data_IF_950723291476
#
_entry.id   IF_950723291476
#
_cell.length_a   1.000
_cell.length_b   1.000
_cell.length_c   1.000
_cell.angle_alpha   90.00
_cell.angle_beta   90.00
_cell.angle_gamma   90.00
#
_symmetry.space_group_name_H-M   'P 1'
#
loop_
_entity.id
_entity.type
_entity.pdbx_description
1 polymer ?
#
# COMPACT_ATOMS: atom_id res chain seq x y z
N UNK A 1 12.39 12.50 -55.58
CA UNK A 1 12.94 11.60 -55.62
C UNK A 1 13.08 11.54 -53.44
N UNK A 2 11.97 11.41 -53.31
CA UNK A 2 12.05 11.10 -51.46
C UNK A 2 12.41 10.22 -50.84
N UNK A 3 13.81 9.63 -50.50
CA UNK A 3 14.49 8.91 -49.88
C UNK A 3 13.39 8.34 -48.15
N UNK A 4 12.71 7.33 -48.72
CA UNK A 4 11.99 7.05 -47.63
C UNK A 4 12.53 6.48 -46.41
N UNK A 5 12.67 7.21 -45.17
CA UNK A 5 13.17 6.91 -43.91
C UNK A 5 12.34 4.94 -43.97
N UNK A 6 13.12 3.82 -43.99
CA UNK A 6 12.91 3.05 -43.66
C UNK A 6 12.04 2.74 -42.20
N UNK A 7 10.88 1.91 -42.44
CA UNK A 7 10.10 2.13 -41.18
C UNK A 7 10.46 1.21 -40.05
N UNK A 8 11.00 1.76 -39.06
CA UNK A 8 11.63 0.79 -38.05
C UNK A 8 10.26 0.22 -37.06
N UNK A 9 10.66 -1.18 -36.60
CA UNK A 9 9.59 -1.13 -35.32
C UNK A 9 8.57 -2.39 -36.18
N UNK A 10 7.64 -1.89 -35.45
CA UNK A 10 5.96 -2.37 -35.75
C UNK A 10 5.16 -2.27 -37.17
N UNK A 11 6.13 -1.16 -38.14
CA UNK A 11 5.76 -0.72 -39.38
C UNK A 11 7.27 -1.69 -40.22
N UNK A 12 8.10 -2.29 -39.95
CA UNK A 12 9.21 -2.85 -40.97
C UNK A 12 8.73 -3.63 -41.98
N UNK A 13 9.17 -4.28 -43.06
CA UNK A 13 8.86 -4.41 -44.22
C UNK A 13 8.94 -6.55 -43.55
N UNK A 14 8.83 -6.52 -42.98
CA UNK A 14 9.48 -8.54 -42.73
C UNK A 14 8.39 -8.24 -41.68
N UNK A 15 7.37 -7.46 -41.13
CA UNK A 15 6.31 -7.52 -40.33
C UNK A 15 5.00 -7.59 -41.06
N UNK A 16 3.63 -8.26 -40.52
CA UNK A 16 2.47 -8.55 -41.19
C UNK A 16 1.98 -7.08 -40.68
N UNK A 17 1.64 -6.62 -41.58
CA UNK A 17 0.77 -4.66 -41.96
C UNK A 17 -0.66 -4.64 -41.19
N UNK A 18 -1.08 -5.31 -40.03
CA UNK A 18 -2.39 -5.45 -39.48
C UNK A 18 -2.98 -3.84 -39.08
N UNK A 19 -3.50 -3.42 -39.74
CA UNK A 19 -4.33 -2.63 -39.79
C UNK A 19 -4.87 -2.47 -38.30
N UNK A 20 -5.80 -3.28 -37.53
CA UNK A 20 -6.00 -3.38 -36.69
C UNK A 20 -5.12 -2.38 -35.09
N UNK A 21 -5.99 -2.24 -34.44
CA UNK A 21 -4.78 -1.32 -33.01
C UNK A 21 -4.52 -2.93 -32.09
N UNK A 22 -5.92 -3.87 -32.25
CA UNK A 22 -5.87 -5.00 -31.44
C UNK A 22 -6.52 -5.79 -31.87
N UNK A 23 -5.96 -7.33 -31.92
CA UNK A 23 -6.85 -8.61 -32.91
C UNK A 23 -7.68 -9.51 -31.34
N UNK A 24 -7.21 -8.79 -30.19
CA UNK A 24 -8.11 -9.46 -28.81
C UNK A 24 -9.24 -9.26 -29.16
N UNK A 25 -10.41 -10.68 -28.72
CA UNK A 25 -11.64 -10.61 -28.78
C UNK A 25 -11.87 -10.79 -27.41
N UNK A 26 -11.06 -10.90 -26.60
CA UNK A 26 -11.50 -11.35 -25.21
C UNK A 26 -11.80 -9.65 -24.40
N UNK A 27 -12.36 -9.74 -23.11
CA UNK A 27 -12.20 -8.51 -22.28
C UNK A 27 -11.59 -8.03 -21.73
N UNK A 28 -9.69 -7.65 -22.70
CA UNK A 28 -8.65 -7.47 -21.87
C UNK A 28 -8.90 -6.11 -21.25
N UNK A 29 -9.71 -5.46 -21.40
CA UNK A 29 -10.04 -3.93 -20.92
C UNK A 29 -10.17 -4.19 -19.16
N UNK A 30 -10.76 -5.18 -19.20
CA UNK A 30 -11.55 -5.55 -17.54
C UNK A 30 -10.88 -4.95 -16.70
N UNK A 31 -9.37 -5.23 -16.50
CA UNK A 31 -8.45 -5.64 -15.82
C UNK A 31 -7.60 -3.85 -15.33
N UNK A 32 -7.28 -3.34 -16.52
CA UNK A 32 -7.17 -1.85 -16.14
C UNK A 32 -8.10 -1.30 -15.34
N UNK A 33 -9.85 -1.27 -16.04
CA UNK A 33 -10.70 -0.35 -15.69
C UNK A 33 -10.75 -1.07 -14.07
N UNK A 34 -11.25 -2.28 -13.59
CA UNK A 34 -11.15 -2.27 -12.23
C UNK A 34 -9.69 -2.00 -11.54
N UNK A 35 -8.84 -1.95 -11.98
CA UNK A 35 -8.10 -0.91 -11.31
C UNK A 35 -8.17 0.33 -11.25
N UNK A 36 -8.50 0.90 -12.68
CA UNK A 36 -8.36 2.31 -12.64
C UNK A 36 -9.57 2.75 -11.50
N UNK A 37 -11.01 2.13 -11.57
CA UNK A 37 -12.18 2.58 -10.53
C UNK A 37 -11.41 2.12 -9.15
N UNK A 38 -10.75 1.43 -8.61
CA UNK A 38 -10.70 1.15 -6.86
C UNK A 38 -9.47 1.99 -7.08
N UNK A 39 -8.22 1.92 -7.80
CA UNK A 39 -7.64 3.42 -7.47
C UNK A 39 -7.66 4.57 -7.24
N UNK A 40 -8.73 4.75 -8.28
CA UNK A 40 -9.31 6.08 -8.14
C UNK A 40 -9.97 6.63 -6.97
N UNK A 41 -11.17 5.73 -6.78
CA UNK A 41 -12.05 5.51 -4.92
C UNK A 41 -11.03 5.10 -3.91
N UNK A 42 -9.63 4.57 -3.64
CA UNK A 42 -9.26 4.67 -2.83
C UNK A 42 -8.26 6.21 -2.93
N UNK A 43 -7.79 6.74 -3.79
CA UNK A 43 -7.13 7.90 -3.80
C UNK A 43 -7.94 9.22 -3.33
N UNK A 44 -9.28 9.31 -3.97
CA UNK A 44 -9.89 9.73 -3.10
C UNK A 44 -10.74 9.85 -1.79
N UNK A 45 -11.04 9.15 -1.33
CA UNK A 45 -11.30 8.35 0.14
C UNK A 45 -9.87 8.42 0.76
N UNK A 46 -8.32 8.28 0.38
CA UNK A 46 -7.42 8.60 1.28
C UNK A 46 -6.72 9.97 1.01
N UNK A 47 -7.45 10.52 0.27
CA UNK A 47 -7.23 12.38 -0.04
C UNK A 47 -8.30 12.84 1.40
N UNK A 48 -9.62 12.76 0.99
CA UNK A 48 -10.27 12.74 1.90
C UNK A 48 -10.10 12.78 3.05
N UNK A 49 -9.50 11.78 3.66
CA UNK A 49 -9.28 11.28 5.17
C UNK A 49 -7.85 12.01 5.34
N UNK A 50 -6.94 11.91 4.36
CA UNK A 50 -5.51 12.68 4.97
C UNK A 50 -6.11 14.40 5.17
N UNK A 51 -6.71 15.02 4.66
CA UNK A 51 -6.87 16.21 4.96
C UNK A 51 -7.90 16.69 6.03
N UNK A 52 -8.81 15.66 6.16
CA UNK A 52 -9.83 15.72 7.47
C UNK A 52 -9.58 15.96 9.14
N UNK A 53 -8.28 15.61 9.27
CA UNK A 53 -7.73 16.04 10.29
C UNK A 53 -8.90 15.64 11.62
N UNK A 54 -9.79 14.49 11.33
CA UNK A 54 -10.37 14.36 12.71
C UNK A 54 -10.75 12.72 12.96
N UNK A 55 -11.67 13.01 13.66
CA UNK A 55 -12.39 11.18 13.61
C UNK A 55 -11.20 10.17 13.18
N UNK A 56 -10.26 10.00 13.75
CA UNK A 56 -9.37 9.18 13.47
C UNK A 56 -8.84 8.63 14.45
N UNK A 57 -9.31 8.44 15.77
CA UNK A 57 -9.09 7.92 16.88
C UNK A 57 -10.14 7.80 17.82
N UNK A 58 -10.75 6.61 18.31
CA UNK A 58 -11.18 5.85 19.13
C UNK A 58 -11.14 5.00 19.83
N UNK A 59 -10.70 5.29 21.69
CA UNK A 59 -9.74 4.87 22.13
C UNK A 59 -10.40 3.52 22.43
N UNK A 60 -9.30 2.09 22.57
CA UNK A 60 -7.81 1.85 22.16
C UNK A 60 -7.71 2.02 20.84
N UNK A 61 -8.64 2.29 19.36
CA UNK A 61 -8.11 2.33 18.08
C UNK A 61 -7.38 3.15 17.79
N UNK A 62 -6.45 3.35 17.22
CA UNK A 62 -5.78 4.39 16.06
C UNK A 62 -5.61 4.03 14.75
N UNK A 63 -6.41 5.00 13.70
CA UNK A 63 -6.83 4.84 12.29
C UNK A 63 -5.39 4.66 11.58
N UNK A 64 -4.90 3.98 11.26
CA UNK A 64 -3.35 3.27 10.20
C UNK A 64 -2.90 4.73 8.93
N UNK A 65 -4.06 5.56 8.93
CA UNK A 65 -3.96 6.84 8.18
C UNK A 65 -2.68 7.64 8.67
N UNK A 66 -3.19 7.98 10.19
CA UNK A 66 -2.60 8.55 11.28
C UNK A 66 -1.77 8.32 12.14
N UNK A 67 -1.75 6.57 12.49
CA UNK A 67 -0.63 6.54 13.06
C UNK A 67 1.06 5.76 12.40
N UNK A 68 2.34 6.77 12.82
CA UNK A 68 1.88 7.08 14.44
C UNK A 68 1.64 8.70 14.47
N UNK A 69 0.75 8.97 15.22
CA UNK A 69 0.33 10.19 14.72
C UNK A 69 1.22 11.47 15.64
N UNK A 70 2.06 12.26 14.88
CA UNK A 70 3.45 12.66 15.00
C UNK A 70 3.20 14.16 15.33
N UNK A 71 1.86 14.51 14.30
CA UNK A 71 1.29 16.59 14.36
C UNK A 71 0.64 16.84 15.74
N UNK A 72 -0.58 17.91 15.65
CA UNK A 72 -1.25 18.15 16.61
C UNK A 72 -2.38 16.94 16.52
N UNK A 73 -2.15 16.25 18.19
CA UNK A 73 -2.98 15.19 17.67
C UNK A 73 -3.57 15.29 19.00
N UNK A 74 -5.22 14.73 18.78
CA UNK A 74 -5.67 14.36 20.17
C UNK A 74 -5.52 13.62 21.23
N UNK A 75 -5.50 14.03 22.38
CA UNK A 75 -4.97 13.37 23.28
C UNK A 75 -5.19 11.53 23.91
N UNK A 76 -3.71 11.20 23.98
CA UNK A 76 -3.67 9.47 23.97
C UNK A 76 -3.56 9.04 22.85
N UNK A 77 -3.64 9.60 21.07
CA UNK A 77 -3.62 9.60 20.04
C UNK A 77 -2.17 9.20 19.64
N UNK A 78 -1.22 10.00 20.81
CA UNK A 78 0.14 9.96 20.48
C UNK A 78 1.02 9.40 21.08
N UNK A 79 1.64 8.36 20.96
CA UNK A 79 2.32 7.25 21.48
C UNK A 79 3.84 7.69 21.52
N UNK A 80 4.81 8.72 20.90
CA UNK A 80 5.92 8.88 20.09
C UNK A 80 6.05 9.72 20.63
N UNK A 81 5.19 10.70 21.53
CA UNK A 81 4.93 12.39 21.28
C UNK A 81 4.23 13.41 19.90
N UNK A 82 4.33 14.71 19.69
CA UNK A 82 4.22 15.30 18.59
C UNK A 82 5.26 16.21 17.91
N UNK A 83 6.35 15.87 17.87
CA UNK A 83 7.29 16.97 17.53
C UNK A 83 7.01 18.16 16.21
N UNK A 84 6.13 17.29 15.17
CA UNK A 84 5.79 18.45 14.29
C UNK A 84 4.29 18.80 14.74
N UNK A 85 3.54 19.29 15.73
CA UNK A 85 2.56 20.04 16.64
C UNK A 85 2.53 21.25 15.77
N UNK A 86 3.44 21.60 15.34
CA UNK A 86 3.41 22.89 14.76
C UNK A 86 3.05 23.19 12.92
N UNK A 87 3.00 21.86 12.75
CA UNK A 87 2.69 21.34 11.34
C UNK A 87 1.20 21.95 11.16
N UNK A 88 0.48 22.77 10.23
CA UNK A 88 -0.53 23.33 9.82
C UNK A 88 -1.52 22.43 9.79
N UNK A 89 -1.28 21.55 9.01
CA UNK A 89 -1.84 20.06 8.39
C UNK A 89 -2.14 19.35 8.89
N UNK A 90 -3.00 17.96 8.43
CA UNK A 90 -3.69 16.64 9.17
C UNK A 90 -2.27 16.34 9.37
N UNK A 91 -2.20 15.43 10.51
CA UNK A 91 -1.09 14.55 11.05
C UNK A 91 -1.00 13.49 10.31
N UNK A 92 -1.70 13.46 9.45
CA UNK A 92 -1.68 11.70 8.69
C UNK A 92 -0.62 12.02 7.22
N UNK A 93 -1.19 13.37 6.86
CA UNK A 93 0.44 13.80 5.96
C UNK A 93 1.57 13.72 6.04
N UNK A 94 1.75 13.82 7.36
CA UNK A 94 3.40 13.31 7.91
C UNK A 94 3.69 12.35 7.46
N UNK A 95 2.74 11.26 7.84
CA UNK A 95 3.28 9.72 8.05
C UNK A 95 2.71 9.20 6.37
N UNK A 96 1.98 9.83 5.94
CA UNK A 96 0.91 9.07 4.62
C UNK A 96 2.06 9.06 3.23
N UNK A 97 3.37 9.73 3.30
CA UNK A 97 3.79 10.19 2.40
C UNK A 97 4.71 8.54 2.12
N UNK A 98 5.22 8.02 3.43
CA UNK A 98 6.28 6.89 3.75
C UNK A 98 5.48 5.45 2.74
N UNK A 99 4.07 5.27 3.52
CA UNK A 99 3.37 3.83 2.62
C UNK A 99 2.69 4.68 1.19
N UNK A 100 2.38 5.95 0.65
CA UNK A 100 2.36 5.56 -0.36
C UNK A 100 3.29 6.15 -1.07
N UNK A 101 4.84 6.68 -0.74
CA UNK A 101 5.75 6.50 -1.70
C UNK A 101 6.12 4.94 -1.69
N UNK A 102 6.21 4.02 -0.94
CA UNK A 102 6.07 2.18 -0.96
C UNK A 102 5.48 1.61 -2.16
N UNK A 103 3.98 2.34 -1.80
CA UNK A 103 3.29 1.87 -3.01
C UNK A 103 3.73 2.50 -4.50
N UNK A 104 3.47 3.72 -4.60
CA UNK A 104 3.81 4.50 -6.06
C UNK A 104 5.24 3.86 -7.00
N UNK A 105 6.12 3.65 -5.66
CA UNK A 105 7.08 3.31 -6.00
C UNK A 105 7.58 2.00 -6.65
N UNK A 106 6.91 0.71 -6.09
CA UNK A 106 6.64 -0.47 -6.08
C UNK A 106 6.16 -0.73 -7.71
N UNK A 107 6.75 -2.20 -8.23
CA UNK A 107 7.02 -2.49 -9.84
C UNK A 107 5.54 -2.71 -10.14
N UNK A 108 5.20 -3.54 -9.05
CA UNK A 108 3.64 -4.03 -9.02
C UNK A 108 2.68 -3.05 -9.20
N UNK A 109 2.58 -1.80 -8.36
CA UNK A 109 2.06 -0.76 -8.51
C UNK A 109 1.93 0.09 -9.64
N UNK A 110 3.45 0.14 -10.37
CA UNK A 110 3.52 0.71 -11.21
C UNK A 110 3.03 0.26 -12.56
N UNK A 111 3.41 -1.24 -13.05
CA UNK A 111 2.48 -1.54 -13.96
C UNK A 111 1.23 -1.52 -13.48
N UNK A 112 0.65 -1.53 -12.70
CA UNK A 112 -0.53 -1.14 -12.78
C UNK A 112 -1.49 0.05 -12.95
N UNK A 113 -0.89 1.16 -12.44
CA UNK A 113 -1.16 2.14 -12.94
C UNK A 113 -0.92 2.72 -13.85
N UNK A 114 0.46 2.02 -14.95
CA UNK A 114 0.76 2.12 -15.88
C UNK A 114 -0.45 1.79 -17.10
N UNK A 115 -0.66 0.68 -17.05
CA UNK A 115 -2.15 -0.06 -17.50
C UNK A 115 -3.36 0.35 -17.34
N UNK A 116 -3.49 0.96 -16.32
CA UNK A 116 -4.85 1.85 -15.72
C UNK A 116 -5.27 3.29 -16.28
N UNK A 117 -4.22 3.91 -15.69
CA UNK A 117 -4.26 5.20 -16.42
C UNK A 117 -2.99 5.54 -17.72
N UNK A 118 -2.05 4.84 -17.98
CA UNK A 118 -1.51 5.35 -18.88
C UNK A 118 -1.74 4.39 -20.14
N UNK A 119 -2.50 3.37 -20.30
CA UNK A 119 -2.83 2.34 -21.51
C UNK A 119 -1.13 2.25 -21.48
N UNK A 120 -0.35 1.85 -20.92
CA UNK A 120 1.28 1.43 -21.78
C UNK A 120 1.71 -0.25 -21.15
N UNK A 121 1.69 -0.54 -22.22
CA UNK A 121 0.55 -1.25 -22.52
C UNK A 121 -0.64 -1.24 -21.66
N UNK A 122 -1.84 -1.63 -22.13
CA UNK A 122 -2.91 -1.94 -21.14
C UNK A 122 -3.23 -3.39 -20.80
N UNK A 123 -2.79 -3.78 -21.78
CA UNK A 123 -2.80 -5.78 -22.27
C UNK A 123 -1.64 -5.84 -22.99
N UNK A 124 -1.31 -7.44 -23.06
CA UNK A 124 -0.25 -8.25 -23.79
C UNK A 124 -1.19 -8.15 -25.05
N UNK A 125 -0.59 -7.84 -26.36
CA UNK A 125 -1.12 -7.90 -27.81
C UNK A 125 -2.19 -6.99 -28.07
N UNK A 126 -2.42 -5.48 -27.24
CA UNK A 126 -3.10 -4.27 -27.06
C UNK A 126 -2.04 -3.19 -27.56
N UNK A 127 -1.62 -2.16 -28.43
CA UNK A 127 -0.73 -1.58 -28.68
C UNK A 127 -1.38 -0.22 -27.67
N UNK A 128 -0.66 0.47 -27.34
CA UNK A 128 -0.10 1.35 -26.52
C UNK A 128 -0.35 3.03 -27.13
N UNK A 129 -1.22 3.28 -26.60
CA UNK A 129 -1.07 5.24 -27.67
C UNK A 129 0.20 6.13 -27.81
N UNK A 130 0.96 5.72 -26.39
CA UNK A 130 1.94 6.35 -26.20
C UNK A 130 3.00 6.30 -27.76
N UNK A 131 3.59 7.81 -28.03
CA UNK A 131 4.28 7.56 -29.15
C UNK A 131 6.18 7.62 -28.71
N UNK A 132 6.21 8.19 -27.44
CA UNK A 132 7.60 8.19 -26.84
C UNK A 132 7.42 8.07 -25.48
N UNK A 133 8.53 6.94 -25.14
CA UNK A 133 8.51 6.90 -23.38
C UNK A 133 10.24 7.63 -22.74
N UNK A 134 10.12 8.25 -21.98
CA UNK A 134 10.99 9.25 -21.29
C UNK A 134 12.47 8.37 -20.76
N UNK A 135 11.85 7.18 -20.24
CA UNK A 135 12.47 6.08 -19.27
C UNK A 135 12.64 6.53 -18.00
N UNK A 136 13.07 6.12 -17.21
CA UNK A 136 12.92 5.90 -16.07
C UNK A 136 14.45 6.96 -15.31
N UNK A 137 15.23 7.58 -16.02
CA UNK A 137 16.55 8.17 -15.67
C UNK A 137 16.28 9.54 -15.50
N UNK A 138 14.78 9.80 -15.79
CA UNK A 138 14.64 11.34 -15.86
C UNK A 138 13.28 11.54 -15.12
N UNK A 139 13.26 12.95 -14.54
CA UNK A 139 12.42 13.67 -13.76
C UNK A 139 11.15 13.60 -14.24
N UNK A 140 9.66 12.91 -13.81
CA UNK A 140 9.34 12.49 -12.19
C UNK A 140 9.56 11.54 -12.38
N UNK A 141 9.80 10.19 -13.36
CA UNK A 141 10.26 8.81 -13.25
C UNK A 141 11.24 8.64 -12.61
N UNK A 142 12.29 9.11 -12.52
CA UNK A 142 13.80 8.97 -11.42
C UNK A 142 12.83 8.53 -10.41
N UNK A 143 11.90 9.09 -9.69
CA UNK A 143 11.60 8.63 -8.19
C UNK A 143 11.34 7.16 -8.17
N UNK A 144 11.31 6.57 -9.04
CA UNK A 144 10.18 5.28 -9.44
C UNK A 144 11.50 4.14 -8.48
N UNK A 145 12.97 4.86 -8.78
CA UNK A 145 14.19 3.99 -8.20
C UNK A 145 14.56 4.36 -6.85
N UNK A 146 13.39 5.21 -5.78
CA UNK A 146 13.45 4.58 -4.34
C UNK A 146 12.98 4.09 -3.83
N UNK A 147 12.45 3.36 -4.57
CA UNK A 147 11.84 1.84 -3.53
C UNK A 147 12.30 1.12 -2.81
N UNK A 148 13.93 1.39 -2.85
CA UNK A 148 14.20 0.32 -2.07
C UNK A 148 14.63 0.70 -0.58
N UNK A 149 14.21 2.49 -0.61
CA UNK A 149 14.39 3.47 0.69
C UNK A 149 13.18 2.92 1.36
N UNK A 150 11.89 3.06 0.71
CA UNK A 150 10.67 3.35 0.92
C UNK A 150 10.43 2.28 1.51
N UNK A 151 10.95 0.48 1.10
CA UNK A 151 10.79 -0.35 1.77
C UNK A 151 11.15 -0.38 3.67
N UNK A 152 12.46 -0.40 3.76
CA UNK A 152 13.23 0.18 4.88
C UNK A 152 12.30 1.22 5.67
N UNK A 153 11.32 2.58 5.05
CA UNK A 153 10.59 3.61 6.04
C UNK A 153 9.29 2.12 6.01
N UNK A 154 8.49 1.27 5.60
CA UNK A 154 7.89 0.69 5.74
C UNK A 154 7.83 -0.56 6.55
N UNK A 155 9.10 -0.92 6.78
CA UNK A 155 9.26 -1.77 7.81
C UNK A 155 8.96 -1.35 9.32
N UNK A 156 9.41 0.22 9.31
CA UNK A 156 9.56 1.08 10.50
C UNK A 156 7.73 1.39 10.90
N UNK A 157 6.99 2.00 9.44
CA UNK A 157 5.87 1.94 9.66
C UNK A 157 4.77 0.80 10.22
N UNK A 158 5.63 -0.52 8.98
CA UNK A 158 5.05 -1.59 9.62
C UNK A 158 5.33 -2.38 11.61
N UNK A 159 6.25 -1.89 11.60
CA UNK A 159 6.22 -2.01 13.39
C UNK A 159 5.43 -1.10 13.98
N UNK A 160 5.50 0.28 14.21
CA UNK A 160 4.57 0.79 14.50
C UNK A 160 3.29 0.47 14.74
N UNK A 161 2.74 -0.14 13.10
CA UNK A 161 0.99 -0.77 13.01
C UNK A 161 0.90 -1.82 13.92
N UNK A 162 2.50 -2.54 14.24
CA UNK A 162 2.11 -4.03 14.95
C UNK A 162 2.35 -3.31 16.41
N UNK A 163 2.86 -2.23 17.17
CA UNK A 163 2.65 -1.98 18.25
C UNK A 163 1.22 -1.22 18.49
N UNK A 164 0.47 -0.36 17.44
CA UNK A 164 -0.64 -0.24 17.63
C UNK A 164 -1.64 -1.37 17.84
N UNK A 165 -1.24 -2.64 17.44
CA UNK A 165 -2.15 -3.90 17.69
C UNK A 165 -2.12 -4.21 18.80
N UNK A 166 -0.64 -4.05 19.66
CA UNK A 166 -0.39 -4.34 20.86
C UNK A 166 -1.46 -3.42 21.81
N UNK A 167 -1.42 -2.19 21.46
CA UNK A 167 -2.31 -1.28 22.06
C UNK A 167 -3.91 -1.46 22.32
N UNK A 168 -4.36 -1.96 21.42
CA UNK A 168 -5.55 -2.34 20.74
C UNK A 168 -6.17 -3.62 21.85
N UNK A 169 -5.24 -4.38 22.42
CA UNK A 169 -5.55 -5.16 23.35
C UNK A 169 -6.04 -4.83 24.89
N UNK A 170 -4.86 -3.60 24.89
CA UNK A 170 -5.00 -2.85 25.97
C UNK A 170 -6.53 -2.48 27.18
N UNK A 171 -6.42 -2.54 28.44
CA UNK A 171 -7.49 -2.22 29.42
C UNK A 171 -8.29 -0.74 28.68
N UNK A 172 -9.43 -1.06 28.41
CA UNK A 172 -10.35 0.21 27.80
C UNK A 172 -11.17 1.39 29.42
N UNK A 173 -10.63 2.43 28.90
CA UNK A 173 -11.81 3.78 29.59
C UNK A 173 -12.95 2.84 30.43
N UNK A 174 -12.99 3.07 31.63
CA UNK A 174 -14.52 2.97 32.05
C UNK A 174 -15.77 3.69 31.44
N UNK A 175 -15.60 4.89 31.15
CA UNK A 175 -16.60 5.32 30.12
C UNK A 175 -17.26 4.59 28.81
N UNK A 176 -16.15 4.05 28.25
CA UNK A 176 -16.90 2.74 27.35
C UNK A 176 -16.61 0.97 27.96
N UNK A 177 -17.00 0.82 28.97
CA UNK A 177 -16.99 -0.76 29.71
C UNK A 177 -18.30 -0.58 29.28
N UNK A 178 -18.57 -2.23 29.07
CA UNK A 178 -20.15 -2.93 29.23
C UNK A 178 -20.13 -3.72 29.73
N UNK A 179 -21.47 -3.97 30.49
CA UNK A 179 -21.35 -4.55 31.83
C UNK A 179 -20.80 -4.36 33.12
N UNK A 180 -20.12 -4.98 33.76
CA UNK A 180 -19.78 -4.71 35.44
C UNK A 180 -19.05 -3.85 35.55
N UNK A 181 -18.70 -3.31 34.84
CA UNK A 181 -17.60 -1.79 34.43
C UNK A 181 -16.36 -2.65 34.46
N UNK A 182 -15.72 -3.50 34.40
CA UNK A 182 -14.49 -4.51 34.47
C UNK A 182 -13.55 -3.74 33.73
N UNK A 183 -12.63 -3.17 33.85
CA UNK A 183 -11.94 -1.96 33.16
C UNK A 183 -10.13 -2.52 32.79
N UNK A 184 -10.53 -3.84 34.00
CA UNK A 184 -8.95 -4.51 33.92
C UNK A 184 -8.95 -5.81 33.37
N UNK A 185 -8.67 -5.82 32.01
CA UNK A 185 -7.86 -6.87 31.35
C UNK A 185 -7.36 -7.17 29.99
N UNK A 186 -7.07 -8.01 29.59
CA UNK A 186 -6.58 -8.06 27.85
C UNK A 186 -7.98 -7.62 27.41
N UNK A 187 -8.59 -6.76 26.60
CA UNK A 187 -9.93 -6.44 25.21
C UNK A 187 -9.27 -7.25 24.33
N UNK A 188 -10.26 -7.34 23.51
CA UNK A 188 -10.45 -7.89 22.20
C UNK A 188 -12.03 -7.00 21.56
N UNK A 189 -12.16 -6.16 21.15
CA UNK A 189 -13.38 -6.16 20.11
C UNK A 189 -12.77 -6.86 18.28
N UNK A 190 -13.94 -6.18 17.44
CA UNK A 190 -13.90 -6.25 16.35
C UNK A 190 -13.00 -5.20 15.64
N UNK A 191 -13.12 -4.32 16.10
CA UNK A 191 -11.60 -3.29 15.35
C UNK A 191 -10.14 -3.97 16.01
N UNK A 192 -9.95 -4.68 17.11
CA UNK A 192 -8.63 -5.27 17.49
C UNK A 192 -8.64 -6.40 16.09
N UNK A 193 -9.91 -7.46 15.72
CA UNK A 193 -9.73 -8.36 15.18
C UNK A 193 -9.03 -7.71 13.85
N UNK A 194 -9.77 -6.43 13.22
CA UNK A 194 -9.76 -6.01 11.98
C UNK A 194 -8.17 -5.22 11.89
N UNK A 195 -7.96 -4.39 13.04
CA UNK A 195 -6.24 -4.51 13.32
C UNK A 195 -4.82 -5.13 12.82
N UNK A 196 -5.25 -6.66 13.52
CA UNK A 196 -4.47 -7.76 13.63
C UNK A 196 -4.87 -8.47 11.75
N UNK A 197 -5.60 -8.19 11.28
CA UNK A 197 -5.87 -9.03 10.09
C UNK A 197 -5.24 -7.74 8.60
N UNK A 198 -5.38 -6.43 9.51
CA UNK A 198 -4.68 -5.08 8.17
C UNK A 198 -3.02 -5.34 8.82
N UNK A 199 -2.27 -5.65 9.33
CA UNK A 199 -1.14 -5.74 10.06
C UNK A 199 -0.62 -6.53 9.35
N UNK A 200 -1.13 -7.98 9.90
CA UNK A 200 -0.31 -9.11 8.73
C UNK A 200 -0.65 -8.99 7.33
N UNK A 201 -1.74 -8.33 6.82
CA UNK A 201 -1.56 -7.74 5.24
C UNK A 201 -0.91 -7.23 4.89
N UNK A 202 -0.23 -5.82 5.85
CA UNK A 202 0.80 -5.08 5.40
C UNK A 202 2.33 -5.66 5.89
N UNK A 203 2.29 -6.84 6.32
CA UNK A 203 3.52 -7.71 6.95
C UNK A 203 3.82 -8.55 5.55
N UNK A 204 2.94 -9.37 4.79
CA UNK A 204 2.91 -10.22 3.75
C UNK A 204 3.07 -9.28 2.77
N UNK A 205 2.65 -7.91 2.46
CA UNK A 205 2.72 -7.30 1.37
C UNK A 205 4.56 -6.80 1.04
N UNK A 206 4.78 -5.95 2.35
CA UNK A 206 6.11 -5.41 2.59
C UNK A 206 6.83 -6.94 2.69
N UNK A 207 6.77 -8.03 2.99
CA UNK A 207 7.87 -9.05 2.62
C UNK A 207 8.29 -9.89 1.51
N UNK A 208 7.17 -9.68 1.14
CA UNK A 208 6.70 -10.33 -0.46
C UNK A 208 7.17 -9.94 -1.26
N UNK A 209 8.11 -8.71 -1.13
CA UNK A 209 8.59 -7.44 -2.22
C UNK A 209 10.02 -7.75 -2.28
N UNK A 210 10.15 -7.52 -3.82
CA UNK A 210 11.60 -7.83 -4.33
C UNK A 210 12.78 -7.23 -3.22
N UNK A 211 12.38 -5.96 -2.89
CA UNK A 211 13.29 -5.43 -1.63
C UNK A 211 13.54 -5.82 -0.77
N UNK A 212 13.04 -6.61 -0.06
CA UNK A 212 12.80 -8.01 0.54
C UNK A 212 13.98 -9.18 0.07
N UNK A 213 13.63 -9.70 -0.29
CA UNK A 213 14.12 -10.72 -1.47
C UNK A 213 15.74 -10.43 -1.77
N UNK A 214 15.92 -8.89 -2.52
CA UNK A 214 17.41 -8.86 -2.19
C UNK A 214 17.79 -8.72 -0.90
N UNK A 215 17.16 -7.51 -0.08
CA UNK A 215 17.69 -8.07 1.30
C UNK A 215 18.23 -9.11 2.34
N UNK A 216 17.59 -9.90 1.94
CA UNK A 216 17.50 -11.21 2.39
C UNK A 216 19.07 -12.02 1.67
N UNK A 217 18.83 -12.05 0.26
CA UNK A 217 19.60 -13.13 -0.66
C UNK A 217 20.72 -11.87 -1.87
N UNK A 218 20.94 -11.26 -1.70
CA UNK A 218 21.32 -10.43 -1.92
C UNK A 218 22.84 -10.32 -2.22
N UNK A 219 23.76 -10.79 -3.43
CA UNK A 219 25.11 -10.48 -3.62
C UNK A 219 25.64 -11.92 -2.81
N UNK A 220 24.70 -12.99 -2.40
CA UNK A 220 25.27 -14.05 -2.47
C UNK A 220 26.13 -14.92 -3.52
N UNK A 221 27.33 -15.24 -3.37
CA UNK A 221 27.98 -16.17 -4.55
C UNK A 221 28.12 -17.49 -4.40
N UNK A 222 28.06 -17.99 -2.96
CA UNK A 222 27.60 -18.96 -2.88
C UNK A 222 26.44 -19.65 -2.05
N UNK A 223 25.38 -20.58 -2.30
CA UNK A 223 24.38 -20.78 -1.72
C UNK A 223 24.80 -21.88 -0.36
N UNK A 224 25.39 -22.81 -0.70
CA UNK A 224 25.70 -23.90 0.24
C UNK A 224 26.64 -23.40 1.40
N UNK A 225 27.00 -22.11 1.53
CA UNK A 225 28.08 -21.88 2.50
C UNK A 225 27.12 -20.49 3.31
N UNK A 226 25.94 -20.30 2.99
CA UNK A 226 24.88 -19.85 3.81
C UNK A 226 23.22 -19.92 3.25
N UNK A 227 23.07 -21.36 4.26
CA UNK A 227 22.13 -21.98 4.04
C UNK A 227 20.81 -21.42 4.72
N UNK A 228 21.36 -20.47 6.01
CA UNK A 228 20.22 -19.68 6.70
C UNK A 228 19.36 -18.73 5.77
N UNK A 229 20.37 -18.02 5.07
CA UNK A 229 19.81 -16.92 3.86
C UNK A 229 19.21 -17.41 2.77
N UNK A 230 20.09 -18.63 2.29
CA UNK A 230 19.27 -19.15 1.07
C UNK A 230 17.78 -19.94 1.49
N UNK A 231 17.75 -20.28 2.74
CA UNK A 231 16.19 -20.72 3.08
C UNK A 231 15.27 -19.50 3.30
N UNK A 232 15.60 -18.61 3.79
CA UNK A 232 15.25 -17.18 4.02
C UNK A 232 15.06 -16.38 2.72
N UNK A 233 15.60 -16.69 2.25
CA UNK A 233 15.64 -15.90 0.20
C UNK A 233 14.27 -17.40 0.09
N UNK A 234 14.41 -18.37 -0.22
CA UNK A 234 13.47 -19.49 -0.49
C UNK A 234 11.88 -18.85 -0.20
N UNK A 235 11.98 -18.60 0.95
CA UNK A 235 10.37 -18.57 1.73
C UNK A 235 10.17 -16.81 1.08
N UNK A 236 11.09 -16.05 1.25
CA UNK A 236 10.52 -15.02 0.46
C UNK A 236 10.18 -14.92 -1.00
N UNK A 237 10.82 -15.83 -1.49
CA UNK A 237 10.52 -16.19 -2.90
C UNK A 237 9.24 -16.61 -3.46
N UNK A 238 8.64 -17.83 -2.91
CA UNK A 238 7.15 -17.98 -2.52
C UNK A 238 6.25 -17.41 -2.63
N UNK A 239 6.36 -16.56 -1.36
CA UNK A 239 5.81 -14.95 -0.94
C UNK A 239 5.66 -14.24 -2.22
N UNK A 240 6.65 -13.90 -2.86
CA UNK A 240 6.81 -12.90 -3.95
C UNK A 240 5.86 -13.09 -5.30
N UNK A 241 5.68 -14.47 -5.50
CA UNK A 241 5.08 -15.25 -6.33
C UNK A 241 3.55 -14.36 -6.20
N UNK A 242 2.99 -13.93 -5.06
CA UNK A 242 1.86 -13.96 -4.69
C UNK A 242 1.70 -12.10 -4.15
N UNK A 243 3.08 -11.62 -4.07
CA UNK A 243 2.95 -9.95 -4.02
C UNK A 243 1.86 -9.19 -4.80
N UNK A 244 1.33 -8.97 -5.31
CA UNK A 244 0.22 -8.82 -5.99
C UNK A 244 -0.84 -8.95 -5.71
N UNK A 245 -1.33 -10.01 -4.65
CA UNK A 245 -2.29 -9.89 -4.29
C UNK A 245 -2.54 -9.27 -2.76
N UNK A 246 -1.21 -9.43 -2.06
CA UNK A 246 -1.25 -8.73 -1.03
C UNK A 246 -1.00 -7.11 -1.11
N UNK A 247 -0.39 -6.37 -2.03
CA UNK A 247 -0.96 -5.25 -2.58
C UNK A 247 -1.96 -5.10 -2.29
N UNK A 248 -3.12 -6.19 -3.00
CA UNK A 248 -4.54 -5.42 -3.12
C UNK A 248 -4.69 -5.54 -1.75
N UNK A 249 -4.59 -6.91 -1.21
CA UNK A 249 -5.35 -6.93 0.49
C UNK A 249 -5.26 -6.09 1.19
N UNK A 250 -3.81 -5.64 1.59
CA UNK A 250 -3.58 -4.51 2.12
C UNK A 250 -3.90 -3.12 2.14
N UNK A 251 -4.31 -2.65 0.67
CA UNK A 251 -4.86 -1.36 0.51
C UNK A 251 -6.11 -1.47 0.53
N UNK A 252 -7.16 -2.74 0.84
CA UNK A 252 -8.60 -2.80 1.18
C UNK A 252 -8.68 -3.17 2.50
N UNK A 253 -7.90 -3.75 3.25
CA UNK A 253 -7.78 -3.85 4.66
C UNK A 253 -7.76 -2.33 5.66
N UNK A 254 -5.97 -1.61 4.62
CA UNK A 254 -5.90 -0.21 5.41
C UNK A 254 -7.73 0.93 5.23
N UNK A 255 -7.96 0.55 4.06
CA UNK A 255 -8.99 1.50 4.25
C UNK A 255 -9.92 0.95 4.73
N UNK A 256 -10.52 -0.32 4.79
CA UNK A 256 -11.72 -0.78 5.96
C UNK A 256 -11.48 -0.42 7.83
N UNK A 257 -10.44 -0.76 7.87
CA UNK A 257 -9.69 0.09 9.39
C UNK A 257 -9.69 1.24 9.73
N UNK A 258 -9.11 2.00 8.76
CA UNK A 258 -9.77 3.50 8.82
C UNK A 258 -11.19 3.98 8.67
N UNK A 259 -12.22 3.43 7.95
CA UNK A 259 -13.01 3.38 8.00
C UNK A 259 -14.03 2.87 8.96
N UNK A 260 -13.67 1.37 9.54
CA UNK A 260 -13.84 1.63 11.12
C UNK A 260 -13.93 2.11 12.21
N UNK A 261 -12.42 3.06 12.05
CA UNK A 261 -12.25 3.88 13.29
C UNK A 261 -12.98 4.79 13.26
N UNK A 262 -13.28 5.26 11.46
CA UNK A 262 -14.10 6.58 11.82
C UNK A 262 -15.46 6.32 12.36
N UNK A 263 -16.20 5.53 11.72
CA UNK A 263 -17.16 5.41 12.65
C UNK A 263 -17.53 4.99 13.79
N UNK A 264 -16.37 4.40 14.23
CA UNK A 264 -16.29 4.79 15.78
C UNK A 264 -16.39 5.53 16.47
N UNK A 265 -15.26 6.52 15.96
CA UNK A 265 -14.89 7.75 16.79
C UNK A 265 -16.03 9.11 16.54
N UNK A 266 -17.13 9.05 15.47
CA UNK A 266 -18.00 9.44 14.97
C UNK A 266 -19.02 9.06 15.81
N UNK A 267 -19.26 8.15 16.91
CA UNK A 267 -20.56 7.74 17.34
C UNK A 267 -21.66 6.67 16.14
N UNK A 268 -21.09 6.45 14.94
CA UNK A 268 -21.99 6.24 14.24
C UNK A 268 -22.51 4.37 14.53
N UNK A 269 -21.47 3.75 14.92
CA UNK A 269 -21.53 2.55 15.51
C UNK A 269 -20.79 2.28 16.70
N UNK A 270 -21.06 1.35 17.09
CA UNK A 270 -20.55 1.16 18.23
C UNK A 270 -19.14 -0.34 18.40
N UNK A 271 -18.46 -1.07 18.97
CA UNK A 271 -17.26 -1.64 19.00
C UNK A 271 -18.04 -3.00 18.90
N UNK A 272 -18.16 -3.95 18.03
CA UNK A 272 -18.41 -5.46 18.72
C UNK A 272 -17.61 -5.99 19.24
N UNK A 273 -18.16 -6.62 20.98
CA UNK A 273 -17.00 -6.96 21.26
C UNK A 273 -17.00 -8.69 21.94
N UNK A 274 -15.46 -9.09 22.08
CA UNK A 274 -15.68 -10.36 22.44
C UNK A 274 -15.40 -10.63 23.80
N UNK A 275 -14.59 -10.08 24.44
CA UNK A 275 -14.37 -9.93 25.74
C UNK A 275 -13.09 -8.58 25.96
#
# INVERSE_FOLDING_TARGET
>A
MSTGQGSTGVRGPTRARIAARTLRTDRWWQAPLATFVVFSAFVVYATVRAFTGADYYAKPYLSPFYSPCLGDCVEGASDFGQPFGWFPLSAALIILVFPLGFRMTCYYYRKSYYRAFWLSPPACGVAEPHAAYSGESRFPLVLQNAHRYFWYAAVVVGLVLTFDVVLAFRPMPGEYAVGDGETSGVHMGLGTLLMIVNIVLIWLYTLSCHSCRHAVGGRLRHFSRHPVRYRLWTWVSRLNAHHGRFAWYSLFSVALVDLYVLLLATGTIQDLRFF
#
